data_IF_902826560503
#
_entry.id   IF_902826560503
#
_cell.length_a   1.000
_cell.length_b   1.000
_cell.length_c   1.000
_cell.angle_alpha   90.00
_cell.angle_beta   90.00
_cell.angle_gamma   90.00
#
_symmetry.space_group_name_H-M   'P 1'
#
loop_
_entity.id
_entity.type
_entity.pdbx_description
1 polymer ?
#
# COMPACT_ATOMS: atom_id res chain seq x y z
N UNK A 1 18.93 -3.99 -1.59
CA UNK A 1 17.53 -3.22 -2.09
C UNK A 1 16.46 -2.74 -1.38
N UNK A 2 15.92 -1.23 -1.31
CA UNK A 2 15.02 -0.59 -0.59
C UNK A 2 13.41 -1.53 -0.70
N UNK A 3 13.01 -1.62 0.35
CA UNK A 3 11.43 -2.02 0.02
C UNK A 3 10.81 -0.61 -0.30
N UNK A 4 9.36 -0.69 -0.49
CA UNK A 4 8.41 0.33 -0.87
C UNK A 4 7.25 -0.85 -0.34
N UNK A 5 5.80 -0.11 0.02
CA UNK A 5 4.77 -0.24 0.59
C UNK A 5 3.66 0.01 -0.43
N UNK A 6 3.19 -1.06 -1.15
CA UNK A 6 1.87 -0.38 -2.00
C UNK A 6 0.84 -0.17 -1.41
N UNK A 7 0.60 0.77 -1.54
CA UNK A 7 -1.72 1.27 -1.57
C UNK A 7 -1.90 0.70 -2.80
N UNK A 8 -4.24 0.47 -1.98
CA UNK A 8 -4.60 0.08 -2.93
C UNK A 8 -4.91 0.80 -4.31
N UNK A 9 -4.59 2.20 -4.43
CA UNK A 9 -4.53 3.23 -5.83
C UNK A 9 -3.23 2.62 -6.57
N UNK A 10 -2.17 2.05 -6.36
CA UNK A 10 -1.07 1.43 -7.06
C UNK A 10 -1.94 -0.03 -7.59
N UNK A 11 -2.58 -1.17 -6.85
CA UNK A 11 -2.63 -2.12 -7.47
C UNK A 11 -4.18 -1.65 -7.86
N UNK A 12 -4.70 -1.08 -8.04
CA UNK A 12 -5.97 -0.68 -8.87
C UNK A 12 -5.64 0.08 -10.41
N UNK A 13 -4.42 0.43 -10.49
CA UNK A 13 -3.71 1.14 -11.58
C UNK A 13 -2.92 0.02 -12.17
N UNK A 14 -2.70 -0.97 -11.14
CA UNK A 14 -2.17 -2.17 -12.74
C UNK A 14 -2.94 -3.46 -12.18
N UNK A 15 -4.51 -3.66 -11.76
CA UNK A 15 -5.22 -4.08 -12.30
C UNK A 15 -6.78 -3.67 -13.00
N UNK A 16 -6.11 -2.90 -13.27
CA UNK A 16 -7.36 -2.07 -14.20
C UNK A 16 -6.96 -1.31 -15.53
N UNK A 17 -7.17 -2.07 -16.88
CA UNK A 17 -6.69 -1.68 -18.32
C UNK A 17 -6.91 0.01 -18.17
N UNK A 18 -7.84 0.19 -17.95
CA UNK A 18 -8.51 1.75 -18.29
C UNK A 18 -8.35 2.84 -17.29
N UNK A 19 -7.50 2.42 -16.48
CA UNK A 19 -7.27 3.17 -14.95
C UNK A 19 -6.26 4.15 -16.22
N UNK A 20 -6.36 5.74 -15.50
CA UNK A 20 -5.43 6.29 -16.19
C UNK A 20 -3.80 6.27 -15.90
N UNK A 21 -3.76 5.48 -14.62
CA UNK A 21 -2.48 4.92 -14.25
C UNK A 21 -1.79 4.06 -14.54
N UNK A 22 -2.42 3.13 -15.13
CA UNK A 22 -2.57 1.88 -15.73
C UNK A 22 -0.88 1.93 -15.94
N UNK A 23 -0.63 2.26 -17.56
CA UNK A 23 0.56 2.36 -18.39
C UNK A 23 1.64 2.28 -17.21
N UNK A 24 1.73 3.86 -16.35
CA UNK A 24 2.70 3.59 -15.21
C UNK A 24 2.90 3.00 -14.11
N UNK A 25 1.88 2.41 -14.14
CA UNK A 25 2.14 1.07 -12.86
C UNK A 25 2.92 0.17 -13.42
N UNK A 26 2.31 0.04 -14.47
CA UNK A 26 3.55 -1.62 -15.33
C UNK A 26 4.55 -1.15 -15.68
N UNK A 27 5.38 0.16 -16.24
CA UNK A 27 6.25 0.63 -16.07
C UNK A 27 7.18 0.58 -15.11
N UNK A 28 6.41 1.33 -13.80
CA UNK A 28 7.13 1.24 -12.60
C UNK A 28 7.94 -0.42 -12.27
N UNK A 29 6.59 -1.23 -11.98
CA UNK A 29 6.91 -2.54 -11.67
C UNK A 29 8.05 -3.42 -12.41
N UNK A 30 7.78 -2.62 -13.85
CA UNK A 30 8.88 -3.38 -14.66
C UNK A 30 10.06 -2.85 -14.57
N UNK A 31 10.61 -2.08 -14.11
CA UNK A 31 11.97 -1.35 -13.58
C UNK A 31 12.57 -1.15 -12.17
N UNK A 32 11.68 -1.22 -11.44
CA UNK A 32 11.92 -1.53 -9.70
C UNK A 32 12.46 -2.97 -9.34
N UNK A 33 13.73 -2.87 -8.88
CA UNK A 33 14.40 -4.23 -8.82
C UNK A 33 14.31 -4.19 -7.03
N UNK A 34 13.55 -3.28 -6.20
CA UNK A 34 13.52 -3.80 -4.84
C UNK A 34 12.11 -4.59 -4.24
N UNK A 35 11.96 -4.52 -3.12
CA UNK A 35 11.10 -5.51 -2.68
C UNK A 35 9.57 -4.61 -2.52
N UNK A 36 8.67 -5.27 -3.13
CA UNK A 36 7.52 -4.95 -2.92
C UNK A 36 6.60 -5.19 -1.80
N UNK A 37 5.67 -4.36 -0.80
CA UNK A 37 5.25 -5.49 0.05
C UNK A 37 3.86 -4.64 0.34
N UNK A 38 2.89 -5.50 0.43
CA UNK A 38 1.21 -5.64 0.37
C UNK A 38 0.88 -5.57 1.91
N UNK A 39 0.40 -4.84 2.91
CA UNK A 39 -0.45 -5.31 4.02
C UNK A 39 -1.92 -6.14 3.65
N UNK A 40 -1.58 -6.83 4.16
CA UNK A 40 -3.43 -7.56 3.56
C UNK A 40 -4.72 -6.68 3.46
N UNK A 41 -4.63 -6.02 4.49
CA UNK A 41 -6.04 -4.79 3.86
C UNK A 41 -6.13 -4.72 2.93
N UNK A 42 -4.82 -4.03 2.59
CA UNK A 42 -5.04 -3.27 1.01
C UNK A 42 -4.94 -3.85 -0.18
N UNK A 43 -4.88 -5.61 0.02
CA UNK A 43 -5.39 -6.49 -0.93
C UNK A 43 -7.05 -6.39 -0.97
N UNK A 44 -7.26 -6.58 0.14
CA UNK A 44 -9.22 -6.35 0.23
C UNK A 44 -9.58 -5.40 -0.19
N UNK A 45 -9.21 -3.72 0.25
CA UNK A 45 -9.42 -2.89 -0.42
C UNK A 45 -9.29 -2.49 -2.36
N UNK A 46 -8.58 -3.01 -2.63
CA UNK A 46 -7.95 -2.91 -3.88
C UNK A 46 -9.04 -4.22 -4.78
N UNK A 47 -9.55 -5.43 -4.26
CA UNK A 47 -10.91 -6.26 -4.41
C UNK A 47 -11.75 -5.45 -5.04
N UNK A 48 -12.25 -4.40 -3.67
CA UNK A 48 -13.73 -3.63 -4.38
C UNK A 48 -13.82 -2.86 -5.83
N UNK A 49 -12.88 -2.68 -6.12
CA UNK A 49 -12.77 -1.62 -7.09
C UNK A 49 -12.55 -2.81 -8.44
N UNK A 50 -12.59 -4.47 -8.54
CA UNK A 50 -12.66 -5.36 -9.27
C UNK A 50 -13.34 -6.22 -9.80
N UNK A 51 -13.63 -6.80 -11.22
CA UNK A 51 -14.38 -7.26 -11.44
C UNK A 51 -13.82 -8.87 -10.80
N UNK A 52 -14.28 -9.73 -10.39
CA UNK A 52 -14.44 -11.53 -9.85
C UNK A 52 -13.19 -11.66 -10.83
N UNK A 53 -12.83 -11.76 -12.41
CA UNK A 53 -11.82 -11.84 -13.43
C UNK A 53 -10.44 -11.76 -12.85
N UNK A 54 -10.39 -10.01 -12.52
CA UNK A 54 -9.65 -8.98 -11.82
C UNK A 54 -9.07 -9.82 -10.32
N UNK A 55 -10.19 -9.93 -9.22
CA UNK A 55 -9.70 -10.29 -8.46
C UNK A 55 -8.94 -11.33 -8.06
N UNK A 56 -9.05 -12.73 -8.88
CA UNK A 56 -8.76 -13.77 -9.14
C UNK A 56 -7.33 -13.85 -9.83
N UNK A 57 -6.65 -12.31 -10.62
CA UNK A 57 -5.09 -12.44 -11.51
C UNK A 57 -5.02 -11.72 -10.10
N UNK A 58 -5.51 -11.00 -9.60
CA UNK A 58 -4.51 -10.21 -8.34
C UNK A 58 -3.91 -11.31 -7.02
N UNK A 59 -4.79 -11.81 -6.80
CA UNK A 59 -4.92 -13.20 -6.04
C UNK A 59 -3.58 -14.07 -6.67
N UNK A 60 -3.53 -14.58 -7.77
CA UNK A 60 -2.60 -15.27 -8.66
C UNK A 60 -1.37 -14.41 -8.72
N UNK A 61 -1.42 -13.28 -9.18
CA UNK A 61 0.08 -12.51 -9.02
C UNK A 61 0.76 -12.33 -7.83
N UNK A 62 -0.08 -12.24 -6.55
CA UNK A 62 0.42 -11.75 -5.54
C UNK A 62 1.01 -13.65 -4.75
N UNK A 63 0.26 -14.67 -5.40
CA UNK A 63 0.76 -15.94 -4.82
C UNK A 63 2.08 -16.36 -5.84
N UNK A 64 2.58 -15.82 -7.12
CA UNK A 64 3.60 -15.71 -7.55
C UNK A 64 4.60 -15.07 -6.90
N UNK A 65 4.92 -13.99 -6.00
CA UNK A 65 5.47 -13.55 -5.53
C UNK A 65 6.43 -12.40 -5.88
N UNK A 66 5.47 -11.56 -7.09
CA UNK A 66 6.22 -10.32 -7.37
C UNK A 66 6.41 -9.50 -6.57
N UNK A 67 5.35 -9.59 -5.49
CA UNK A 67 4.99 -8.48 -4.08
C UNK A 67 4.79 -9.51 -3.08
N UNK A 68 5.36 -9.26 -1.81
CA UNK A 68 4.99 -10.10 -0.48
C UNK A 68 3.57 -9.22 0.16
N UNK A 69 2.67 -10.03 0.48
CA UNK A 69 1.82 -10.08 1.36
C UNK A 69 2.32 -9.74 2.71
N UNK A 70 1.79 -8.64 3.60
CA UNK A 70 2.05 -8.98 4.79
C UNK A 70 1.04 -9.33 5.56
N UNK A 71 0.85 -9.86 6.31
CA UNK A 71 -0.63 -10.31 7.42
C UNK A 71 -0.59 -9.06 8.61
N UNK A 72 -1.71 -9.33 9.51
CA UNK A 72 -1.51 -8.21 10.50
C UNK A 72 -1.87 -9.97 11.82
N UNK A 73 -0.89 -9.70 12.67
CA UNK A 73 -1.31 -10.51 13.75
C UNK A 73 -2.14 -10.01 15.17
N UNK A 74 -2.81 -10.53 15.44
CA UNK A 74 -3.68 -10.08 16.92
C UNK A 74 -3.40 -8.57 17.06
N UNK A 75 -1.86 -8.80 17.54
CA UNK A 75 -1.50 -7.59 18.94
C UNK A 75 -1.49 -6.51 18.09
N UNK A 76 -1.20 -6.43 16.45
CA UNK A 76 -1.61 -5.08 15.48
C UNK A 76 -2.55 -4.26 15.25
N UNK A 77 -3.77 -4.97 15.81
CA UNK A 77 -5.00 -4.43 16.33
C UNK A 77 -5.09 -3.19 16.70
N UNK A 78 -4.20 -3.54 18.53
CA UNK A 78 -4.16 -2.50 19.34
C UNK A 78 -3.67 -1.17 18.59
N UNK A 79 -2.43 -1.13 18.47
CA UNK A 79 -1.38 -0.69 17.71
C UNK A 79 -1.89 0.43 16.30
N UNK A 80 -2.97 -0.65 15.38
CA UNK A 80 -3.51 -0.22 14.39
C UNK A 80 -4.53 1.03 14.91
N UNK A 81 -5.25 0.59 16.23
CA UNK A 81 -6.33 1.61 17.10
C UNK A 81 -5.71 2.82 17.45
N UNK A 82 -4.19 2.83 17.54
CA UNK A 82 -3.78 3.82 18.38
C UNK A 82 -3.46 4.82 17.35
N UNK A 83 -3.25 4.23 16.13
CA UNK A 83 -2.31 5.22 14.92
C UNK A 83 -4.11 6.13 14.46
N UNK A 84 -5.25 5.03 14.62
CA UNK A 84 -6.64 5.29 13.85
C UNK A 84 -7.04 6.95 14.57
N UNK A 85 -6.90 6.71 16.36
CA UNK A 85 -6.73 8.20 17.50
C UNK A 85 -5.89 8.84 17.26
N UNK A 86 -5.06 8.92 16.43
CA UNK A 86 -3.60 9.87 16.66
C UNK A 86 -4.03 10.92 14.89
N UNK A 87 -4.74 10.30 14.02
CA UNK A 87 -5.03 10.57 12.96
C UNK A 87 -6.49 10.87 12.90
N UNK A 88 -7.43 10.70 13.98
CA UNK A 88 -9.03 10.72 13.66
C UNK A 88 -9.15 12.11 13.37
N UNK A 89 -8.73 13.27 12.76
CA UNK A 89 -8.99 14.42 11.92
C UNK A 89 -8.95 14.39 10.69
N UNK A 90 -8.20 13.28 10.08
CA UNK A 90 -8.25 12.98 8.91
C UNK A 90 -9.31 11.90 8.14
N UNK A 91 -9.80 11.14 9.42
CA UNK A 91 -10.35 9.46 9.32
C UNK A 91 -9.94 9.14 8.66
N UNK A 92 -8.70 8.39 8.91
CA UNK A 92 -7.53 7.24 8.00
C UNK A 92 -8.96 5.91 7.84
N UNK A 93 -8.82 5.28 6.91
CA UNK A 93 -9.40 4.16 6.83
C UNK A 93 -8.32 2.58 7.20
N UNK A 94 -8.96 1.49 7.80
CA UNK A 94 -8.34 0.63 8.01
C UNK A 94 -7.29 0.60 7.28
N UNK A 95 -7.03 0.57 6.08
CA UNK A 95 -6.25 -0.02 5.16
C UNK A 95 -4.87 1.14 5.36
N UNK A 96 -5.32 2.67 5.05
CA UNK A 96 -3.86 3.20 5.42
C UNK A 96 -3.58 3.46 6.96
N UNK A 97 -4.46 2.79 8.13
CA UNK A 97 -3.60 2.96 9.62
C UNK A 97 -2.50 1.27 9.42
N UNK A 98 -3.16 0.18 8.58
CA UNK A 98 -2.44 -0.80 8.93
C UNK A 98 -0.91 -0.81 8.13
N UNK A 99 -0.99 0.26 6.72
CA UNK A 99 -0.05 0.90 5.73
C UNK A 99 1.26 1.74 7.25
N UNK A 100 0.82 2.86 8.00
CA UNK A 100 1.66 2.91 8.46
C UNK A 100 2.16 2.03 9.72
N UNK A 101 1.45 1.05 10.53
CA UNK A 101 1.55 0.36 11.29
C UNK A 101 2.98 -0.64 10.69
N UNK A 102 2.83 -1.03 9.34
CA UNK A 102 3.93 -1.98 8.65
C UNK A 102 5.07 -1.19 8.31
N UNK A 103 4.93 -0.04 7.77
CA UNK A 103 5.94 1.14 7.57
C UNK A 103 7.17 1.12 8.95
N UNK A 104 6.19 0.75 10.07
CA UNK A 104 6.99 0.75 11.47
C UNK A 104 7.93 0.01 12.06
N UNK A 105 7.09 -1.05 11.30
CA UNK A 105 7.35 -2.90 11.63
C UNK A 105 8.37 -3.15 11.06
N UNK A 106 8.50 -2.52 9.73
CA UNK A 106 9.89 -2.72 8.32
C UNK A 106 10.84 -2.08 8.57
N UNK A 107 10.22 -0.57 9.41
CA UNK A 107 11.26 0.34 8.82
C UNK A 107 11.68 0.98 7.46
N UNK A 108 10.32 0.79 6.78
CA UNK A 108 10.36 1.44 5.51
C UNK A 108 9.54 2.72 4.92
N UNK A 109 10.15 3.56 4.84
CA UNK A 109 9.62 4.61 4.46
C UNK A 109 8.80 4.86 3.00
N UNK A 110 9.45 4.17 2.26
CA UNK A 110 8.84 4.41 0.67
C UNK A 110 6.90 3.36 0.52
N UNK A 111 6.80 4.36 -0.24
CA UNK A 111 4.92 3.75 -0.16
C UNK A 111 4.84 4.79 -1.84
N UNK A 112 3.86 3.21 -2.50
CA UNK A 112 3.63 3.55 -3.91
C UNK A 112 1.72 4.20 -3.13
N UNK A 113 1.92 4.91 -3.37
CA UNK A 113 0.42 5.69 -3.50
C UNK A 113 -0.33 6.56 -4.12
N UNK A 114 -1.99 7.32 -4.87
CA UNK A 114 -1.91 8.25 -5.17
C UNK A 114 -2.39 9.30 -4.59
N UNK A 115 -2.34 8.67 -3.13
CA UNK A 115 -3.04 9.58 -2.09
C UNK A 115 -1.70 10.46 -1.05
N UNK A 116 -1.28 11.55 -2.09
CA UNK A 116 -0.13 12.15 -1.67
C UNK A 116 -0.48 12.89 -0.46
N UNK A 117 -1.38 13.46 -0.49
CA UNK A 117 -1.97 14.71 0.42
C UNK A 117 -2.02 13.83 2.34
N UNK A 118 -2.56 12.76 2.35
CA UNK A 118 -2.95 11.93 3.26
C UNK A 118 -1.50 11.41 3.55
N UNK A 119 -0.80 10.49 3.22
CA UNK A 119 0.52 10.21 3.11
C UNK A 119 2.08 10.98 3.53
N UNK A 120 1.68 12.42 3.13
CA UNK A 120 1.82 13.45 3.34
C UNK A 120 2.20 14.06 4.63
N UNK A 121 1.02 13.53 5.62
CA UNK A 121 1.14 14.03 6.87
C UNK A 121 1.52 13.31 8.11
N UNK A 122 0.80 11.28 7.29
CA UNK A 122 1.30 10.72 8.58
C UNK A 122 2.96 10.58 8.74
N UNK A 123 3.52 9.51 9.92
CA UNK A 123 4.37 9.52 10.23
C UNK A 123 5.10 8.88 10.68
N UNK A 124 5.99 8.07 10.55
CA UNK A 124 6.52 6.75 11.21
C UNK A 124 6.98 6.87 12.54
N UNK A 125 7.57 6.27 13.34
CA UNK A 125 8.15 6.53 14.49
C UNK A 125 9.18 7.30 14.59
N UNK A 126 9.78 8.26 15.89
CA UNK A 126 10.67 9.00 15.69
C UNK A 126 10.20 10.69 14.69
N UNK A 127 8.75 10.38 13.94
CA UNK A 127 8.39 11.91 13.24
C UNK A 127 8.75 12.21 12.00
N UNK A 128 9.91 10.67 11.59
CA UNK A 128 10.20 10.19 10.11
C UNK A 128 8.45 10.60 9.06
N UNK A 129 9.34 10.87 8.03
CA UNK A 129 8.29 11.27 6.91
C UNK A 129 8.15 9.96 6.06
N UNK A 130 6.74 9.57 5.53
CA UNK A 130 7.04 8.67 4.38
C UNK A 130 7.94 9.54 3.19
N UNK A 131 8.67 8.50 2.27
CA UNK A 131 8.88 8.94 1.03
C UNK A 131 7.91 8.43 -0.23
N UNK A 132 6.96 9.19 -0.56
CA UNK A 132 6.29 9.24 -1.31
C UNK A 132 6.75 8.87 -2.72
N UNK A 133 6.86 7.78 -3.62
CA UNK A 133 7.73 6.94 -4.63
C UNK A 133 7.28 7.57 -5.89
N UNK A 134 8.04 8.22 -6.56
CA UNK A 134 7.04 8.79 -7.55
C UNK A 134 6.89 7.35 -8.76
N UNK A 135 5.93 7.71 -9.15
CA UNK A 135 5.46 6.06 -10.18
C UNK A 135 4.43 6.40 -11.40
N UNK A 136 4.02 8.08 -11.14
CA UNK A 136 3.29 8.54 -11.98
C UNK A 136 3.40 10.07 -12.09
N UNK A 137 2.83 10.77 -12.91
CA UNK A 137 3.34 12.19 -13.40
C UNK A 137 2.98 12.46 -14.55
#
# INVERSE_FOLDING_TARGET
MAAVIADSGFLVALGIRRDPRHAAAKSFLAAYKGEIVVPSPVVVESCFFFSTAAKISLLDWLRKGPARVAELPPQAYAEIGAILGRYASLDPDFADAAIVWLADKLGCRGILTVDTRDFGVYRLKGGKRFEIVRWFG
#
